data_IF_516419314507
#
_entry.id   IF_516419314507
#
_cell.length_a   1.000
_cell.length_b   1.000
_cell.length_c   1.000
_cell.angle_alpha   90.00
_cell.angle_beta   90.00
_cell.angle_gamma   90.00
#
_symmetry.space_group_name_H-M   'P 1'
#
loop_
_entity.id
_entity.type
_entity.pdbx_description
1 polymer ?
#
# COMPACT_ATOMS: atom_id res chain seq x y z
N UNK A 1 12.31 -10.47 -20.19
CA UNK A 1 12.13 -10.93 -18.48
C UNK A 1 13.50 -10.82 -17.93
N UNK A 2 14.27 -11.21 -18.86
CA UNK A 2 15.88 -11.35 -17.97
C UNK A 2 16.28 -9.94 -18.12
N UNK A 3 16.56 -9.45 -19.48
CA UNK A 3 16.21 -7.45 -19.32
C UNK A 3 15.48 -6.77 -18.18
N UNK A 4 14.73 -7.03 -17.67
CA UNK A 4 13.91 -6.67 -16.70
C UNK A 4 14.91 -6.33 -15.51
N UNK A 5 15.39 -7.40 -15.12
CA UNK A 5 16.26 -7.12 -13.67
C UNK A 5 18.02 -6.48 -14.28
N UNK A 6 18.38 -6.19 -15.37
CA UNK A 6 18.96 -5.69 -15.48
C UNK A 6 19.10 -3.94 -15.30
N UNK A 7 17.30 -3.31 -15.55
CA UNK A 7 17.16 -1.94 -14.84
C UNK A 7 16.50 -1.87 -13.50
N UNK A 8 16.10 -3.08 -12.89
CA UNK A 8 15.54 -2.83 -11.49
C UNK A 8 16.88 -2.31 -11.01
N UNK A 9 16.63 -1.51 -9.95
CA UNK A 9 17.51 -0.96 -9.17
C UNK A 9 17.02 -1.36 -7.64
N UNK A 10 16.36 -1.23 -7.29
CA UNK A 10 15.96 -1.39 -5.98
C UNK A 10 14.79 -2.48 -5.80
N UNK A 11 14.09 -2.58 -6.91
CA UNK A 11 12.71 -3.71 -6.71
C UNK A 11 11.50 -2.79 -6.17
N UNK A 12 11.38 -1.27 -6.45
CA UNK A 12 10.25 -0.08 -6.20
C UNK A 12 9.69 -0.20 -7.06
N UNK A 13 8.28 -0.24 -7.19
CA UNK A 13 7.32 -0.39 -8.35
C UNK A 13 7.73 0.87 -9.22
N UNK A 14 8.42 2.01 -8.73
CA UNK A 14 8.62 3.30 -9.56
C UNK A 14 9.70 2.86 -10.59
N UNK A 15 10.85 1.65 -10.15
CA UNK A 15 11.69 1.18 -10.71
C UNK A 15 11.10 0.47 -12.24
N UNK A 16 9.99 -0.35 -11.59
CA UNK A 16 9.53 -1.15 -12.64
C UNK A 16 8.91 -0.42 -14.09
N UNK A 17 9.01 0.98 -13.49
CA UNK A 17 8.22 2.08 -14.23
C UNK A 17 9.48 2.45 -15.33
N UNK A 18 10.59 2.46 -14.99
CA UNK A 18 11.50 2.87 -15.71
C UNK A 18 12.17 2.00 -16.26
N UNK A 19 12.23 0.46 -15.71
CA UNK A 19 12.36 -0.33 -16.34
C UNK A 19 11.22 -0.78 -17.70
N UNK A 20 10.26 -0.76 -17.40
CA UNK A 20 9.44 -0.75 -18.91
C UNK A 20 10.03 0.23 -19.68
N UNK A 21 9.55 1.53 -19.59
CA UNK A 21 10.30 2.16 -20.06
C UNK A 21 11.59 2.51 -20.81
N UNK A 22 12.32 1.89 -20.15
CA UNK A 22 13.68 2.09 -20.79
C UNK A 22 13.53 0.49 -21.79
N UNK A 23 13.08 -0.21 -21.55
CA UNK A 23 12.84 -1.64 -22.50
C UNK A 23 11.70 -1.45 -23.54
N UNK A 24 10.31 -0.66 -23.50
CA UNK A 24 9.56 -0.70 -24.56
C UNK A 24 9.42 1.05 -24.71
N UNK A 25 9.97 1.41 -24.28
CA UNK A 25 10.09 3.25 -25.08
C UNK A 25 9.18 3.93 -23.54
N UNK A 26 8.79 5.44 -24.13
CA UNK A 26 8.74 6.41 -23.18
C UNK A 26 7.19 6.35 -23.04
N UNK A 27 6.10 5.55 -23.72
CA UNK A 27 4.75 5.43 -24.09
C UNK A 27 4.38 3.47 -23.37
N UNK A 28 5.29 3.00 -23.02
CA UNK A 28 5.14 1.45 -22.70
C UNK A 28 4.19 1.31 -21.54
N UNK A 29 3.65 2.47 -20.37
CA UNK A 29 2.33 1.81 -19.99
C UNK A 29 1.02 2.22 -20.53
N UNK A 30 1.28 2.78 -21.19
CA UNK A 30 -0.21 2.87 -22.01
C UNK A 30 0.05 2.24 -23.33
N UNK A 31 0.73 1.60 -23.85
CA UNK A 31 0.94 0.56 -25.00
C UNK A 31 1.27 -0.75 -24.74
N UNK A 32 1.69 -1.07 -23.62
CA UNK A 32 1.82 -2.85 -23.18
C UNK A 32 0.08 -3.01 -22.34
N UNK A 33 0.45 -4.25 -22.92
CA UNK A 33 -0.54 -5.22 -22.77
C UNK A 33 -0.80 -5.57 -20.81
N UNK A 34 -1.88 -6.05 -20.65
CA UNK A 34 -1.88 -5.65 -19.05
C UNK A 34 -1.25 -7.00 -18.40
N UNK A 35 -0.96 -8.42 -19.35
CA UNK A 35 0.02 -9.42 -18.43
C UNK A 35 1.07 -8.96 -18.71
N UNK A 36 2.15 -8.04 -19.57
CA UNK A 36 3.54 -8.05 -19.32
C UNK A 36 3.31 -6.77 -17.96
N UNK A 37 2.90 -5.78 -17.81
CA UNK A 37 2.72 -5.44 -16.83
C UNK A 37 2.49 -5.81 -15.54
N UNK A 38 1.62 -6.85 -15.58
CA UNK A 38 1.32 -7.34 -14.11
C UNK A 38 2.76 -8.63 -14.16
N UNK A 39 3.34 -9.03 -15.21
CA UNK A 39 4.19 -9.96 -14.83
C UNK A 39 5.04 -9.39 -14.41
N UNK A 40 5.89 -7.79 -14.86
CA UNK A 40 6.59 -7.04 -14.45
C UNK A 40 6.58 -6.77 -12.60
N UNK A 41 5.48 -6.74 -12.72
CA UNK A 41 4.95 -6.64 -10.92
C UNK A 41 5.49 -7.62 -10.24
N UNK A 42 4.54 -9.22 -10.65
CA UNK A 42 4.57 -10.08 -9.87
C UNK A 42 6.09 -10.70 -9.91
N UNK A 43 7.24 -10.39 -11.03
CA UNK A 43 8.41 -10.96 -11.10
C UNK A 43 9.29 -9.63 -10.18
N UNK A 44 9.14 -8.21 -9.96
CA UNK A 44 9.50 -7.97 -9.14
C UNK A 44 9.58 -8.03 -7.91
N UNK A 45 8.38 -8.04 -7.11
CA UNK A 45 7.75 -8.70 -6.07
C UNK A 45 8.13 -10.17 -5.63
N UNK A 46 8.68 -11.19 -6.36
CA UNK A 46 9.07 -12.30 -6.44
C UNK A 46 7.55 -13.39 -6.21
N UNK A 47 6.47 -13.03 -6.53
CA UNK A 47 5.42 -13.82 -6.40
C UNK A 47 4.82 -14.03 -7.45
N UNK A 48 3.68 -14.88 -7.83
CA UNK A 48 3.36 -15.13 -9.25
C UNK A 48 1.82 -14.65 -9.23
N UNK A 49 0.75 -14.64 -9.54
CA UNK A 49 -0.07 -14.21 -9.91
C UNK A 49 -1.49 -14.25 -9.15
N UNK A 50 -1.47 -15.29 -8.39
CA UNK A 50 -2.41 -15.64 -7.96
C UNK A 50 -1.91 -14.97 -6.39
N UNK A 51 -0.87 -15.15 -5.85
CA UNK A 51 -0.24 -14.72 -4.74
C UNK A 51 -0.22 -13.40 -4.53
N UNK A 52 0.08 -12.62 -5.40
CA UNK A 52 -0.49 -11.47 -6.15
C UNK A 52 -1.69 -10.31 -5.51
N UNK A 53 -2.47 -11.46 -6.72
CA UNK A 53 -4.28 -10.94 -6.16
C UNK A 53 -4.62 -11.49 -5.04
N UNK A 54 -4.43 -12.61 -4.46
CA UNK A 54 -4.74 -12.72 -2.55
C UNK A 54 -3.92 -11.41 -1.77
N UNK A 55 -2.69 -11.40 -1.87
CA UNK A 55 -1.82 -10.05 -1.51
C UNK A 55 -2.87 -9.02 -1.48
N UNK A 56 -3.16 -8.26 -2.05
CA UNK A 56 -4.31 -7.59 -2.71
C UNK A 56 -5.44 -7.29 -1.50
N UNK A 57 -6.24 -8.82 -1.94
CA UNK A 57 -7.69 -8.84 -1.21
C UNK A 57 -7.20 -9.50 0.08
N UNK A 58 -6.39 -9.91 0.84
CA UNK A 58 -6.42 -10.50 1.76
C UNK A 58 -5.92 -9.23 3.22
N UNK A 59 -4.95 -8.35 2.29
CA UNK A 59 -4.26 -7.60 2.65
C UNK A 59 -4.99 -5.85 3.03
N UNK A 60 -6.06 -5.55 3.65
CA UNK A 60 -7.09 -4.52 4.05
C UNK A 60 -6.27 -2.92 3.75
N UNK A 61 -5.13 -2.77 4.18
CA UNK A 61 -4.33 -1.80 4.10
C UNK A 61 -3.95 -2.10 2.65
N UNK A 62 -3.55 -2.61 2.11
CA UNK A 62 -3.74 -2.90 0.11
C UNK A 62 -5.13 -2.52 -0.64
N UNK A 63 -6.23 -3.46 -0.07
CA UNK A 63 -7.38 -3.33 -1.28
C UNK A 63 -8.23 -1.95 -0.86
N UNK A 64 -7.87 -1.50 0.69
CA UNK A 64 -8.52 -0.01 0.42
C UNK A 64 -8.03 1.38 -0.39
N UNK A 65 -6.63 1.77 -0.74
CA UNK A 65 -6.17 2.47 -1.38
C UNK A 65 -6.24 1.96 -2.95
N UNK A 66 -6.56 0.46 -3.26
CA UNK A 66 -6.68 0.15 -4.28
C UNK A 66 -8.49 0.53 -4.51
N UNK A 67 -8.99 0.15 -4.15
CA UNK A 67 -10.36 0.67 -4.00
C UNK A 67 -10.91 1.72 -4.56
N UNK A 68 -9.71 2.88 -3.88
CA UNK A 68 -9.94 4.24 -3.66
C UNK A 68 -9.36 4.84 -4.84
N UNK A 69 -7.69 4.89 -5.44
CA UNK A 69 -7.08 5.14 -6.45
C UNK A 69 -7.84 4.68 -7.93
N UNK A 70 -8.22 3.44 -8.25
CA UNK A 70 -8.82 2.38 -9.08
C UNK A 70 -10.59 3.32 -9.37
N UNK A 71 -10.97 4.07 -8.21
CA UNK A 71 -12.48 4.84 -8.63
C UNK A 71 -11.83 5.87 -9.53
N UNK A 72 -10.80 6.39 -9.35
CA UNK A 72 -9.71 7.84 -9.98
C UNK A 72 -9.52 7.37 -11.51
N UNK A 73 -8.72 6.08 -11.43
CA UNK A 73 -8.91 5.52 -13.09
C UNK A 73 -9.83 5.08 -13.89
N UNK A 74 -11.01 4.90 -13.07
CA UNK A 74 -11.84 3.84 -13.97
C UNK A 74 -12.90 5.20 -14.39
N UNK A 75 -12.83 5.97 -13.19
CA UNK A 75 -13.63 7.53 -13.91
C UNK A 75 -12.84 8.47 -14.92
N UNK A 76 -11.67 8.52 -14.09
CA UNK A 76 -10.95 9.24 -15.81
C UNK A 76 -10.89 8.24 -16.99
N UNK A 77 -11.09 6.76 -17.30
CA UNK A 77 -11.34 5.94 -18.28
C UNK A 77 -12.78 6.43 -19.10
N UNK A 78 -13.61 6.65 -18.25
CA UNK A 78 -14.79 6.91 -18.22
C UNK A 78 -15.10 7.85 -19.31
N UNK A 79 -14.53 9.30 -18.81
CA UNK A 79 -14.59 10.37 -19.18
C UNK A 79 -13.70 10.45 -20.53
N UNK A 80 -12.69 9.91 -20.51
CA UNK A 80 -11.56 9.90 -21.67
C UNK A 80 -12.59 9.29 -23.02
N UNK A 81 -13.46 8.20 -22.83
CA UNK A 81 -13.97 7.47 -23.86
C UNK A 81 -15.09 8.65 -24.70
N UNK A 82 -15.57 9.39 -23.69
CA UNK A 82 -16.88 10.30 -24.57
C UNK A 82 -15.70 11.80 -24.60
N UNK A 83 -14.87 11.88 -24.76
CA UNK A 83 -13.57 12.80 -25.17
C UNK A 83 -13.90 13.96 -24.12
N UNK A 84 -14.21 13.93 -23.09
CA UNK A 84 -14.37 14.91 -21.68
C UNK A 84 -12.50 15.37 -21.74
N UNK A 85 -12.30 16.44 -21.52
CA UNK A 85 -10.97 16.99 -21.19
C UNK A 85 -10.82 16.67 -19.28
N UNK A 86 -9.67 15.81 -19.27
CA UNK A 86 -9.72 15.46 -17.83
C UNK A 86 -7.97 15.34 -17.61
N UNK A 87 -7.84 15.72 -16.38
CA UNK A 87 -6.13 15.91 -16.06
C UNK A 87 -6.06 15.47 -14.61
N UNK A 88 -5.37 14.64 -14.79
CA UNK A 88 -4.87 13.68 -13.18
C UNK A 88 -3.92 14.74 -12.07
N UNK A 89 -4.55 15.55 -11.16
CA UNK A 89 -3.34 15.93 -10.70
C UNK A 89 -2.47 14.97 -9.09
N UNK A 90 -3.57 14.30 -8.91
CA UNK A 90 -2.17 12.94 -7.82
C UNK A 90 -1.52 13.44 -6.57
N UNK A 91 -1.76 12.59 -6.07
CA UNK A 91 -1.21 13.02 -4.95
C UNK A 91 -2.09 13.27 -3.63
N UNK A 92 -1.59 13.83 -2.48
CA UNK A 92 -2.58 13.51 -1.21
C UNK A 92 -3.47 15.50 -0.91
N UNK A 93 -3.25 15.82 -1.84
CA UNK A 93 -3.97 16.94 -2.32
C UNK A 93 -5.59 16.73 -1.49
N UNK A 94 -6.42 18.20 -2.45
CA UNK A 94 -7.81 18.14 -1.79
C UNK A 94 -8.42 18.18 -3.10
N UNK A 95 -7.66 18.01 -4.45
CA UNK A 95 -7.79 17.77 -5.49
C UNK A 95 -7.56 16.46 -6.28
N UNK A 96 -8.69 15.76 -7.04
CA UNK A 96 -7.37 14.49 -7.04
C UNK A 96 -7.59 14.55 -8.87
N UNK A 97 -8.78 15.15 -9.39
CA UNK A 97 -9.41 15.74 -11.24
C UNK A 97 -9.37 16.83 -11.77
N UNK A 98 -8.84 17.45 -12.51
CA UNK A 98 -9.82 18.55 -13.29
C UNK A 98 -10.25 17.90 -14.30
N UNK A 99 -11.49 18.06 -14.26
CA UNK A 99 -12.70 17.70 -15.33
C UNK A 99 -12.91 18.77 -16.23
N UNK A 100 -13.15 19.19 -17.34
CA UNK A 100 -13.52 20.34 -18.00
C UNK A 100 -13.60 21.82 -17.21
N UNK A 101 -12.25 21.57 -16.75
CA UNK A 101 -11.73 23.19 -16.04
C UNK A 101 -11.62 23.05 -14.71
N UNK A 102 -12.99 22.19 -14.14
CA UNK A 102 -13.57 21.93 -12.38
C UNK A 102 -12.71 21.09 -11.94
N UNK A 103 -12.24 21.89 -10.48
CA UNK A 103 -11.44 20.66 -9.73
C UNK A 103 -12.40 19.52 -8.67
N UNK A 104 -11.92 18.40 -9.14
CA UNK A 104 -12.91 17.13 -8.24
C UNK A 104 -12.09 16.69 -7.56
N UNK A 105 -12.52 16.39 -6.47
CA UNK A 105 -12.30 15.36 -5.24
C UNK A 105 -13.14 14.29 -5.72
N UNK A 106 -12.40 12.88 -5.84
CA UNK A 106 -13.50 11.52 -6.03
C UNK A 106 -12.80 10.52 -4.68
N UNK A 107 -14.33 10.11 -4.21
CA UNK A 107 -13.95 9.32 -2.66
C UNK A 107 -15.19 8.46 -2.98
N UNK A 108 -14.19 6.85 -2.16
CA UNK A 108 -15.48 5.59 -2.14
C UNK A 108 -16.38 5.41 -0.83
N UNK A 109 -17.08 5.03 -1.01
CA UNK A 109 -17.49 4.80 0.26
C UNK A 109 -17.16 4.26 1.27
N UNK A 110 -16.78 4.60 3.01
CA UNK A 110 -16.39 4.07 3.87
C UNK A 110 -17.49 2.98 4.14
N UNK A 111 -17.35 2.22 3.80
CA UNK A 111 -18.45 0.76 4.36
C UNK A 111 -19.32 0.56 5.66
N UNK A 112 -18.07 0.90 6.26
CA UNK A 112 -18.44 0.79 7.86
C UNK A 112 -19.35 1.78 8.65
N UNK A 113 -19.36 2.62 7.70
CA UNK A 113 -20.20 4.39 8.37
C UNK A 113 -21.82 4.10 7.05
N UNK A 114 -22.28 3.22 6.38
CA UNK A 114 -22.72 2.96 5.32
C UNK A 114 -23.95 2.30 5.61
N UNK A 115 -25.12 2.30 5.68
CA UNK A 115 -26.94 1.91 6.02
C UNK A 115 -27.44 2.13 4.80
N UNK A 116 -27.81 1.12 4.29
CA UNK A 116 -28.92 1.00 3.34
C UNK A 116 -28.38 1.68 2.55
N UNK A 117 -29.02 2.85 1.92
CA UNK A 117 -28.83 3.79 0.42
C UNK A 117 -28.27 4.98 0.74
N UNK A 118 -28.13 4.85 2.62
CA UNK A 118 -26.87 6.00 2.75
C UNK A 118 -25.36 5.77 3.43
N UNK A 119 -24.70 6.06 2.47
CA UNK A 119 -23.61 6.24 2.17
C UNK A 119 -22.37 7.22 3.16
N UNK A 120 -21.28 6.81 3.67
CA UNK A 120 -20.76 7.47 4.43
C UNK A 120 -19.27 7.70 3.72
N UNK A 121 -18.88 9.44 3.56
CA UNK A 121 -17.96 9.27 2.88
C UNK A 121 -16.49 10.32 4.38
N UNK A 122 -15.38 9.76 3.95
CA UNK A 122 -14.31 10.85 4.46
C UNK A 122 -13.85 11.38 3.91
N UNK A 123 -13.38 12.24 4.15
CA UNK A 123 -12.44 13.59 3.16
C UNK A 123 -11.55 13.89 4.20
N UNK A 124 -11.33 14.21 5.72
CA UNK A 124 -10.53 14.31 6.46
C UNK A 124 -9.04 13.58 6.58
N UNK A 125 -8.12 13.65 7.00
CA UNK A 125 -6.63 13.40 7.03
C UNK A 125 -6.67 12.79 8.61
N UNK A 126 -6.90 11.42 8.78
CA UNK A 126 -6.22 10.79 9.68
C UNK A 126 -5.50 10.54 10.88
N UNK A 127 -5.49 11.58 12.10
CA UNK A 127 -4.20 11.75 12.31
C UNK A 127 -4.90 12.04 14.04
N UNK A 128 -4.39 11.26 15.33
CA UNK A 128 -4.72 11.68 16.49
C UNK A 128 -4.69 12.82 16.79
N UNK A 129 -5.54 13.54 17.15
CA UNK A 129 -5.63 14.78 17.38
C UNK A 129 -5.66 14.70 19.19
N UNK A 130 -5.14 15.87 19.36
CA UNK A 130 -4.73 15.77 21.36
C UNK A 130 -5.58 17.13 21.86
N UNK A 131 -6.39 17.75 20.43
CA UNK A 131 -7.01 19.09 21.38
C UNK A 131 -8.30 18.72 20.14
N UNK A 132 -9.10 19.98 20.42
CA UNK A 132 -10.38 20.01 19.73
C UNK A 132 -9.48 21.10 18.25
N UNK A 133 -9.31 21.72 19.17
CA UNK A 133 -8.05 23.08 17.81
C UNK A 133 -7.61 22.08 17.12
N UNK A 134 -6.81 21.09 17.05
CA UNK A 134 -6.25 20.25 16.58
C UNK A 134 -7.00 19.40 15.45
N UNK A 135 -8.02 18.97 16.07
CA UNK A 135 -9.11 17.97 15.26
C UNK A 135 -9.47 19.07 14.44
N UNK A 136 -10.03 19.94 14.30
CA UNK A 136 -10.25 21.23 13.67
C UNK A 136 -9.94 21.30 12.09
N UNK A 137 -8.39 21.18 12.55
CA UNK A 137 -7.19 21.87 11.62
C UNK A 137 -6.90 19.98 10.49
N UNK A 138 -7.51 18.97 10.91
CA UNK A 138 -7.73 17.76 10.06
C UNK A 138 -9.08 17.99 9.21
N UNK A 139 -9.40 18.99 9.05
CA UNK A 139 -10.79 19.02 8.26
C UNK A 139 -10.85 20.02 7.16
N UNK A 140 -10.71 19.53 6.16
CA UNK A 140 -10.34 20.90 4.78
C UNK A 140 -11.28 21.84 4.50
N UNK A 141 -10.35 23.10 4.33
CA UNK A 141 -11.13 24.30 4.46
C UNK A 141 -11.97 24.41 2.92
N UNK A 142 -13.07 25.01 2.99
CA UNK A 142 -14.08 25.12 2.03
C UNK A 142 -13.30 26.14 0.56
N UNK A 143 -12.24 26.77 1.00
CA UNK A 143 -11.54 27.86 0.02
C UNK A 143 -11.04 26.98 -0.92
N UNK A 144 -9.80 25.86 -0.18
CA UNK A 144 -8.82 24.74 -0.84
C UNK A 144 -9.47 23.16 -1.08
N UNK A 145 -10.72 23.16 -0.61
CA UNK A 145 -11.27 21.96 -1.18
C UNK A 145 -11.58 22.05 -2.63
N UNK A 146 -11.74 20.97 -3.23
CA UNK A 146 -12.00 20.84 -4.89
C UNK A 146 -13.83 21.67 -5.00
N UNK A 147 -13.71 21.79 -6.48
CA UNK A 147 -15.26 22.69 -6.66
C UNK A 147 -16.21 21.69 -6.70
N UNK A 148 -15.84 20.39 -6.94
CA UNK A 148 -17.16 19.36 -7.06
C UNK A 148 -16.68 18.00 -6.42
N UNK A 149 -17.38 17.62 -5.08
CA UNK A 149 -17.15 15.95 -4.58
C UNK A 149 -17.59 15.35 -5.43
N UNK A 150 -17.16 14.01 -5.76
CA UNK A 150 -17.62 13.09 -6.99
C UNK A 150 -17.68 11.89 -5.65
N UNK A 151 -18.76 11.19 -5.19
CA UNK A 151 -18.68 10.36 -4.47
C UNK A 151 -18.71 8.60 -4.96
N UNK A 152 -18.20 7.61 -4.76
CA UNK A 152 -19.01 6.57 -6.02
C UNK A 152 -20.37 6.30 -4.90
N UNK A 153 -21.09 5.28 -5.82
CA UNK A 153 -21.98 4.69 -5.32
C UNK A 153 -21.88 3.43 -5.84
N UNK A 154 -22.01 3.34 -7.11
CA UNK A 154 -21.83 1.87 -7.13
C UNK A 154 -21.15 1.88 -8.50
N UNK A 155 -20.55 0.82 -9.32
CA UNK A 155 -20.29 0.35 -10.73
C UNK A 155 -21.17 -0.62 -11.17
N UNK A 156 -21.87 -0.87 -11.18
CA UNK A 156 -22.94 -1.74 -11.69
C UNK A 156 -24.26 -1.54 -11.15
N UNK A 157 -25.30 -0.57 -11.79
CA UNK A 157 -24.63 0.27 -12.84
C UNK A 157 -23.60 1.54 -12.33
N UNK A 158 -22.81 2.17 -13.48
CA UNK A 158 -22.09 2.94 -12.95
C UNK A 158 -23.17 4.39 -12.41
N UNK A 159 -22.79 4.39 -11.04
CA UNK A 159 -23.95 5.91 -10.36
C UNK A 159 -22.47 6.31 -9.20
N UNK A 160 -22.57 8.06 -9.56
CA UNK A 160 -22.05 8.99 -8.64
C UNK A 160 -22.59 9.65 -7.70
N UNK A 161 -22.80 10.24 -6.80
CA UNK A 161 -22.66 11.85 -6.10
C UNK A 161 -21.70 12.58 -7.41
N UNK A 162 -22.17 13.89 -7.59
CA UNK A 162 -21.79 14.95 -7.79
C UNK A 162 -22.50 16.20 -7.12
N UNK A 163 -21.79 16.51 -6.32
CA UNK A 163 -21.75 17.37 -5.15
C UNK A 163 -21.53 18.76 -5.27
N UNK A 164 -21.45 20.41 -5.54
CA UNK A 164 -20.82 21.48 -4.85
C UNK A 164 -20.24 21.33 -3.79
N UNK A 165 -19.16 22.26 -3.76
CA UNK A 165 -18.42 22.01 -1.89
C UNK A 165 -19.38 22.87 -1.30
N UNK A 166 -20.08 23.85 -1.82
CA UNK A 166 -20.86 24.94 -1.23
C UNK A 166 -22.00 24.33 -0.80
N UNK A 167 -22.58 22.85 -1.24
CA UNK A 167 -23.30 21.82 -0.69
C UNK A 167 -23.04 21.07 0.60
N UNK A 168 -22.39 21.02 0.91
CA UNK A 168 -21.70 20.05 1.58
C UNK A 168 -21.86 20.57 2.81
N UNK A 169 -21.79 19.28 4.20
CA UNK A 169 -21.72 19.54 5.41
C UNK A 169 -21.05 20.46 6.03
N UNK A 170 -21.30 21.49 6.79
CA UNK A 170 -20.07 22.40 7.27
C UNK A 170 -19.56 21.62 9.28
N UNK A 171 -18.53 22.21 9.22
CA UNK A 171 -17.76 21.58 10.99
C UNK A 171 -19.14 22.79 11.94
N UNK A 172 -19.92 22.36 12.68
CA UNK A 172 -21.06 22.75 13.62
C UNK A 172 -20.06 24.44 14.68
N UNK A 173 -19.55 23.96 15.00
CA UNK A 173 -18.32 25.21 15.34
C UNK A 173 -17.13 25.78 14.50
N UNK A 174 -16.69 25.32 13.03
CA UNK A 174 -16.24 26.47 12.43
C UNK A 174 -16.81 25.98 10.81
N UNK A 175 -17.65 26.83 10.58
CA UNK A 175 -18.60 27.21 8.99
C UNK A 175 -17.45 26.83 7.98
N UNK A 176 -16.33 26.86 7.72
CA UNK A 176 -15.12 27.35 6.96
C UNK A 176 -14.54 26.29 7.20
N UNK A 177 -14.95 25.13 7.66
CA UNK A 177 -14.27 23.93 7.18
C UNK A 177 -16.12 22.81 6.94
N UNK A 178 -15.21 21.70 6.05
CA UNK A 178 -16.32 20.96 5.43
C UNK A 178 -16.21 19.32 6.44
N UNK A 179 -17.50 19.66 6.87
CA UNK A 179 -17.36 18.24 8.08
C UNK A 179 -17.27 16.39 7.43
N UNK A 180 -16.57 16.07 8.56
CA UNK A 180 -16.30 14.81 7.90
C UNK A 180 -16.13 13.51 9.05
N UNK A 181 -16.56 12.44 8.91
CA UNK A 181 -17.29 11.95 7.55
C UNK A 181 -18.87 12.48 7.69
N UNK A 182 -19.31 12.96 6.14
CA UNK A 182 -20.78 13.15 5.62
C UNK A 182 -21.07 11.86 5.40
N UNK A 183 -22.55 12.15 5.21
CA UNK A 183 -23.77 11.32 4.35
C UNK A 183 -24.63 12.08 3.35
N UNK A 184 -24.39 10.72 2.62
CA UNK A 184 -25.20 11.33 1.52
C UNK A 184 -26.17 10.20 1.40
N UNK A 185 -27.75 10.43 0.67
CA UNK A 185 -28.58 9.05 0.49
C UNK A 185 -28.89 8.75 -0.69
N UNK A 186 -28.53 7.77 -1.69
CA UNK A 186 -28.49 7.34 -2.73
C UNK A 186 -29.66 7.65 -3.44
N UNK A 187 -30.96 7.05 -2.87
CA UNK A 187 -32.10 6.83 -3.79
C UNK A 187 -32.83 8.62 -3.26
N UNK A 188 -32.14 9.08 -2.47
CA UNK A 188 -33.25 10.63 -2.85
C UNK A 188 -32.44 11.70 -2.83
N UNK A 189 -31.02 11.56 -3.22
CA UNK A 189 -30.90 13.31 -3.27
C UNK A 189 -30.40 13.25 -4.80
N UNK A 190 -30.59 15.12 -5.20
CA UNK A 190 -30.53 15.59 -6.55
C UNK A 190 -29.64 15.47 -6.82
N UNK A 191 -28.25 14.79 -6.18
CA UNK A 191 -26.94 15.11 -6.54
C UNK A 191 -26.55 13.81 -7.46
N UNK A 192 -27.05 12.44 -7.28
CA UNK A 192 -26.80 11.10 -7.63
C UNK A 192 -27.38 11.75 -9.74
N UNK A 193 -25.47 11.36 -10.46
CA UNK A 193 -25.23 11.17 -11.65
C UNK A 193 -25.48 12.75 -12.38
N UNK A 194 -25.34 13.48 -11.73
CA UNK A 194 -24.84 15.01 -11.96
C UNK A 194 -24.09 15.38 -12.84
N UNK A 195 -23.48 14.75 -13.90
CA UNK A 195 -22.74 14.78 -14.63
C UNK A 195 -22.66 16.35 -15.54
N UNK A 196 -24.40 16.91 -15.64
CA UNK A 196 -24.29 18.11 -15.95
C UNK A 196 -23.27 19.47 -15.23
N UNK A 197 -23.09 18.87 -13.76
CA UNK A 197 -22.82 20.04 -12.83
C UNK A 197 -21.07 20.17 -13.63
N UNK A 198 -20.62 19.37 -14.14
CA UNK A 198 -19.11 19.16 -14.38
C UNK A 198 -18.80 19.58 -16.23
N UNK A 199 -20.47 19.90 -16.61
CA UNK A 199 -20.39 20.00 -18.18
C UNK A 199 -20.18 18.63 -18.82
N UNK A 200 -20.17 17.52 -18.36
CA UNK A 200 -20.44 15.94 -18.55
C UNK A 200 -21.59 15.44 -19.20
N UNK A 201 -21.61 14.73 -20.43
CA UNK A 201 -22.48 14.01 -20.83
C UNK A 201 -22.12 12.43 -21.26
N UNK A 202 -22.41 11.42 -20.30
CA UNK A 202 -22.27 10.28 -20.60
C UNK A 202 -23.15 9.16 -21.63
N UNK A 203 -23.80 9.94 -22.25
CA UNK A 203 -24.76 8.95 -22.46
C UNK A 203 -24.07 8.32 -23.78
N UNK A 204 -22.58 8.49 -24.18
CA UNK A 204 -22.27 7.53 -24.82
C UNK A 204 -20.90 7.13 -24.60
N UNK A 205 -20.86 6.86 -23.47
CA UNK A 205 -19.49 6.30 -22.42
C UNK A 205 -19.37 5.02 -22.33
N UNK A 206 -18.23 4.31 -22.63
CA UNK A 206 -17.98 2.88 -22.57
C UNK A 206 -17.59 2.64 -21.24
N UNK A 207 -18.58 2.17 -20.63
CA UNK A 207 -18.70 1.29 -19.05
C UNK A 207 -18.38 -0.32 -19.14
N UNK A 208 -18.28 -0.68 -20.39
CA UNK A 208 -17.38 -1.80 -20.66
C UNK A 208 -16.19 -1.98 -20.34
N UNK A 209 -15.22 -0.77 -20.90
CA UNK A 209 -13.74 -0.84 -20.27
C UNK A 209 -13.54 -0.88 -18.86
N UNK A 210 -14.05 -0.46 -17.78
CA UNK A 210 -13.96 -0.81 -16.69
C UNK A 210 -14.39 -2.11 -16.37
N UNK A 211 -15.41 -2.28 -16.49
CA UNK A 211 -16.15 -3.78 -15.59
C UNK A 211 -15.29 -5.01 -15.58
N UNK A 212 -15.36 -5.47 -14.49
CA UNK A 212 -14.82 -6.92 -14.57
C UNK A 212 -15.89 -7.67 -15.21
N UNK A 213 -15.18 -8.65 -15.95
CA UNK A 213 -16.41 -9.66 -16.41
C UNK A 213 -15.99 -11.04 -16.26
N UNK A 214 -16.64 -12.25 -16.31
CA UNK A 214 -16.12 -13.75 -15.87
C UNK A 214 -15.44 -13.96 -16.26
N UNK A 215 -14.57 -13.52 -17.42
CA UNK A 215 -13.23 -14.09 -18.66
C UNK A 215 -11.89 -13.18 -17.89
N UNK A 216 -12.08 -12.27 -16.70
CA UNK A 216 -10.98 -11.94 -16.21
C UNK A 216 -10.07 -13.14 -15.10
N UNK A 217 -9.37 -13.20 -15.28
CA UNK A 217 -8.53 -14.64 -14.99
C UNK A 217 -7.30 -13.90 -14.48
N UNK A 218 -6.69 -12.90 -14.83
CA UNK A 218 -5.36 -12.51 -14.14
C UNK A 218 -5.38 -12.19 -13.10
N UNK A 219 -6.29 -11.59 -12.42
CA UNK A 219 -6.91 -11.37 -10.84
C UNK A 219 -7.97 -11.24 -10.54
N UNK A 220 -8.75 -12.48 -10.86
CA UNK A 220 -9.95 -13.00 -10.19
C UNK A 220 -10.86 -12.49 -9.16
N UNK A 221 -9.63 -12.39 -7.78
CA UNK A 221 -10.19 -12.26 -6.40
C UNK A 221 -10.53 -10.74 -6.36
N UNK A 222 -9.67 -9.81 -7.18
CA UNK A 222 -9.18 -8.38 -6.77
C UNK A 222 -10.27 -7.98 -7.88
N UNK A 223 -10.87 -8.79 -8.91
CA UNK A 223 -11.53 -7.91 -9.46
C UNK A 223 -12.80 -8.25 -9.15
N UNK A 224 -13.43 -9.82 -8.68
CA UNK A 224 -14.45 -9.32 -8.17
C UNK A 224 -14.72 -8.48 -6.60
N UNK A 225 -13.72 -8.37 -6.15
CA UNK A 225 -13.87 -7.46 -4.38
C UNK A 225 -13.83 -6.29 -5.24
N UNK A 226 -13.54 -5.91 -6.07
CA UNK A 226 -13.80 -4.22 -6.77
C UNK A 226 -14.59 -3.74 -7.71
N UNK A 227 -15.10 -4.81 -8.49
CA UNK A 227 -16.00 -5.07 -9.33
C UNK A 227 -15.22 -4.40 -11.21
N UNK A 228 -13.72 -4.22 -10.77
CA UNK A 228 -13.02 -3.77 -11.82
C UNK A 228 -12.43 -4.40 -12.71
N UNK A 229 -12.15 -4.68 -13.81
CA UNK A 229 -11.10 -5.74 -14.70
C UNK A 229 -9.42 -5.24 -14.26
N UNK A 230 -8.62 -6.24 -14.32
CA UNK A 230 -7.41 -6.46 -13.97
C UNK A 230 -6.53 -5.13 -14.43
N UNK A 231 -7.14 -4.49 -15.68
CA UNK A 231 -6.18 -3.44 -16.50
C UNK A 231 -6.26 -2.22 -15.62
N UNK A 232 -7.59 -1.90 -15.13
CA UNK A 232 -7.59 -0.76 -14.31
C UNK A 232 -6.61 -0.79 -12.81
N UNK A 233 -7.06 -2.42 -12.31
CA UNK A 233 -6.13 -2.57 -11.05
C UNK A 233 -4.62 -2.38 -11.07
N UNK A 234 -4.08 -2.55 -12.28
CA UNK A 234 -2.82 -2.68 -12.55
C UNK A 234 -2.51 -1.24 -12.94
N UNK A 235 -2.92 -0.67 -13.45
CA UNK A 235 -2.65 0.86 -14.10
C UNK A 235 -2.94 1.52 -12.82
N UNK A 236 -3.70 1.23 -11.77
CA UNK A 236 -3.86 2.07 -10.44
C UNK A 236 -2.31 1.73 -9.56
N UNK A 237 -2.26 0.49 -9.69
CA UNK A 237 -0.81 0.31 -8.86
C UNK A 237 0.42 0.48 -9.74
N UNK A 238 0.48 1.00 -10.96
CA UNK A 238 1.57 1.57 -11.75
C UNK A 238 1.42 3.32 -12.06
N UNK A 239 0.67 3.73 -11.60
CA UNK A 239 0.17 5.28 -11.45
C UNK A 239 1.10 6.24 -10.33
N UNK A 240 1.38 6.67 -11.56
CA UNK A 240 3.63 7.39 -10.90
C UNK A 240 3.17 8.26 -9.58
N UNK A 241 2.19 9.02 -9.33
CA UNK A 241 1.60 9.99 -8.11
C UNK A 241 1.60 9.03 -6.34
N UNK A 242 1.27 7.98 -6.72
CA UNK A 242 1.09 7.05 -6.06
C UNK A 242 1.61 5.78 -5.37
N UNK A 243 3.19 5.74 -5.54
CA UNK A 243 4.36 4.39 -5.55
C UNK A 243 4.54 4.57 -3.99
N UNK A 244 4.74 5.68 -3.47
CA UNK A 244 4.88 5.78 -2.26
C UNK A 244 3.59 4.65 -1.03
N UNK A 245 2.33 4.41 -1.31
CA UNK A 245 1.81 3.81 -0.87
C UNK A 245 2.07 2.21 -1.06
N UNK A 246 1.98 2.00 -2.59
CA UNK A 246 2.51 0.82 -2.99
C UNK A 246 3.87 -0.18 -2.10
N UNK A 247 4.73 0.97 -2.43
CA UNK A 247 6.49 0.53 -1.79
C UNK A 247 6.21 0.28 -0.08
N UNK A 248 5.35 1.15 0.21
CA UNK A 248 4.87 0.78 1.78
C UNK A 248 4.16 -0.51 2.02
N UNK A 249 3.02 -0.85 1.33
CA UNK A 249 2.06 -1.67 1.76
C UNK A 249 2.47 -2.81 0.84
N UNK A 250 2.23 -3.25 -0.70
CA UNK A 250 2.30 -3.93 -1.26
C UNK A 250 3.75 -4.97 -0.87
N UNK A 251 4.79 -4.42 -0.86
CA UNK A 251 6.39 -4.64 -0.36
C UNK A 251 6.13 -5.47 0.57
N UNK A 252 5.62 -4.49 1.48
CA UNK A 252 5.42 -4.82 2.63
C UNK A 252 5.03 -6.55 3.07
N UNK A 253 4.11 -6.86 2.52
CA UNK A 253 3.17 -8.21 2.61
C UNK A 253 3.74 -9.26 1.72
N UNK A 254 4.42 -8.75 0.47
CA UNK A 254 5.15 -9.63 -0.30
C UNK A 254 6.81 -9.94 0.27
N UNK A 255 7.57 -9.25 1.09
CA UNK A 255 8.54 -9.57 2.12
C UNK A 255 7.70 -11.21 3.02
N UNK A 256 6.68 -10.70 3.76
CA UNK A 256 5.85 -11.37 4.56
C UNK A 256 5.50 -12.81 3.59
N UNK A 257 5.01 -12.90 2.74
CA UNK A 257 4.82 -13.99 1.72
C UNK A 257 6.16 -14.48 1.64
N UNK A 258 7.02 -14.03 1.20
CA UNK A 258 8.45 -14.59 0.69
C UNK A 258 8.90 -15.49 1.98
N UNK A 259 9.05 -14.53 2.88
CA UNK A 259 9.52 -15.34 4.06
C UNK A 259 8.58 -16.89 4.74
N UNK A 260 6.98 -16.72 4.62
CA UNK A 260 6.16 -17.66 4.42
C UNK A 260 6.45 -18.88 4.22
N UNK A 261 6.94 -18.39 2.55
CA UNK A 261 6.87 -19.79 1.65
C UNK A 261 8.57 -20.50 2.34
N UNK A 262 9.36 -19.82 2.54
CA UNK A 262 10.34 -20.19 2.75
C UNK A 262 10.53 -20.95 4.01
N UNK A 263 9.50 -20.71 5.48
CA UNK A 263 9.19 -21.65 6.42
C UNK A 263 8.31 -22.49 6.03
N UNK A 264 7.42 -22.75 5.10
CA UNK A 264 6.56 -24.06 4.98
C UNK A 264 7.41 -24.76 4.09
N UNK A 265 8.55 -24.25 3.22
CA UNK A 265 9.66 -25.36 2.52
C UNK A 265 10.42 -26.07 3.15
N UNK A 266 10.75 -25.24 4.25
CA UNK A 266 11.75 -25.71 5.45
C UNK A 266 11.05 -26.94 6.47
N UNK A 267 9.92 -26.70 6.20
CA UNK A 267 8.61 -27.59 7.17
C UNK A 267 8.80 -27.01 8.75
N UNK A 268 9.02 -25.46 8.62
CA UNK A 268 8.84 -25.00 10.35
C UNK A 268 7.55 -24.53 10.11
N UNK A 269 7.13 -24.98 11.48
CA UNK A 269 5.91 -24.44 11.82
C UNK A 269 5.70 -23.16 12.46
N UNK A 270 4.83 -22.16 11.86
CA UNK A 270 4.44 -21.11 11.92
C UNK A 270 3.11 -20.46 12.44
N UNK A 271 2.51 -19.36 12.82
CA UNK A 271 1.27 -18.82 13.43
C UNK A 271 1.54 -16.81 12.53
N UNK A 272 0.96 -17.04 11.41
CA UNK A 272 0.87 -15.80 10.92
C UNK A 272 0.45 -14.35 11.90
N UNK A 273 -0.65 -14.83 12.98
CA UNK A 273 -1.02 -13.62 13.90
C UNK A 273 -0.65 -13.98 15.10
N UNK A 274 0.89 -13.53 15.36
CA UNK A 274 0.78 -13.18 16.43
C UNK A 274 0.55 -12.82 17.61
N UNK A 275 -0.80 -12.18 17.93
CA UNK A 275 -1.45 -11.95 19.36
C UNK A 275 -2.59 -13.55 19.72
N UNK A 276 -2.63 -14.35 18.39
CA UNK A 276 -3.14 -15.62 18.61
C UNK A 276 -2.29 -16.47 19.50
N UNK A 277 -0.61 -16.45 19.48
CA UNK A 277 -0.06 -17.24 20.53
C UNK A 277 0.14 -16.00 21.99
N UNK A 278 0.35 -14.89 21.66
CA UNK A 278 0.58 -13.16 22.48
C UNK A 278 0.01 -12.42 22.27
N UNK A 279 -1.44 -12.17 23.01
CA UNK A 279 -1.95 -10.81 22.87
C UNK A 279 -1.11 -9.64 22.55
N UNK A 280 -0.20 -9.55 23.68
CA UNK A 280 0.90 -8.40 23.76
C UNK A 280 1.78 -8.43 22.30
N UNK A 281 1.66 -8.92 21.94
CA UNK A 281 2.97 -9.32 20.25
C UNK A 281 2.39 -8.61 19.09
N UNK A 282 0.89 -8.73 19.03
CA UNK A 282 0.14 -8.86 17.64
C UNK A 282 0.16 -8.06 16.88
N UNK A 283 0.70 -6.61 17.13
CA UNK A 283 0.94 -5.75 16.81
C UNK A 283 2.74 -5.25 16.80
N UNK A 284 3.48 -5.82 17.26
CA UNK A 284 5.30 -5.90 17.42
C UNK A 284 5.53 -6.58 16.40
N UNK A 285 5.27 -7.94 16.09
CA UNK A 285 5.61 -8.63 15.21
C UNK A 285 5.01 -9.31 14.25
N UNK A 286 5.35 -9.61 13.32
CA UNK A 286 4.70 -9.78 12.15
C UNK A 286 4.08 -11.58 12.02
N UNK A 287 5.10 -12.61 12.34
CA UNK A 287 4.69 -13.74 12.63
C UNK A 287 5.62 -14.30 14.21
N UNK A 288 5.02 -16.16 14.38
CA UNK A 288 5.54 -16.67 15.39
C UNK A 288 5.73 -17.76 15.10
N UNK A 289 7.78 -18.25 15.16
CA UNK A 289 7.66 -19.69 14.67
C UNK A 289 7.65 -20.66 16.04
N UNK A 290 7.06 -21.66 16.06
CA UNK A 290 6.94 -22.63 17.18
C UNK A 290 7.88 -23.37 16.79
N UNK A 291 8.52 -23.69 17.88
CA UNK A 291 9.75 -25.36 17.96
C UNK A 291 9.31 -25.89 18.67
N UNK A 292 10.19 -27.05 18.33
CA UNK A 292 9.18 -28.54 19.38
C UNK A 292 9.67 -28.65 20.57
N UNK A 293 10.06 -27.75 21.07
CA UNK A 293 9.77 -27.27 22.22
C UNK A 293 8.82 -26.47 23.18
N UNK A 294 7.99 -25.76 22.24
CA UNK A 294 6.67 -25.14 22.64
C UNK A 294 7.25 -23.87 22.77
N UNK A 295 8.22 -23.57 22.39
CA UNK A 295 8.60 -22.13 22.59
C UNK A 295 8.47 -21.13 21.49
N UNK A 296 7.74 -20.03 21.31
CA UNK A 296 7.43 -19.29 20.37
C UNK A 296 9.07 -17.97 19.88
N UNK A 297 9.21 -17.94 18.92
CA UNK A 297 10.21 -17.33 18.49
C UNK A 297 8.69 -16.13 17.72
N UNK A 298 9.31 -14.72 18.12
CA UNK A 298 8.71 -13.55 17.60
C UNK A 298 9.46 -12.91 16.06
N UNK A 299 9.06 -13.16 15.20
CA UNK A 299 10.04 -12.44 14.33
C UNK A 299 9.04 -11.31 13.39
N UNK A 300 9.90 -10.04 13.49
CA UNK A 300 9.56 -8.92 12.92
C UNK A 300 10.22 -8.79 11.51
N UNK A 301 8.99 -8.94 10.29
CA UNK A 301 10.01 -8.72 8.91
C UNK A 301 10.15 -7.21 8.71
N UNK A 302 11.18 -6.78 8.09
CA UNK A 302 11.60 -5.56 7.50
C UNK A 302 12.35 -5.84 5.97
N UNK A 303 12.50 -5.35 5.46
CA UNK A 303 12.89 -5.01 4.37
C UNK A 303 13.89 -3.66 4.46
N UNK A 304 14.83 -3.88 3.03
CA UNK A 304 16.19 -3.05 2.87
C UNK A 304 15.70 -1.13 2.83
N UNK A 305 16.49 -0.62 4.07
CA UNK A 305 15.83 1.02 3.48
C UNK A 305 17.06 1.40 2.72
N UNK A 306 16.56 1.27 1.10
CA UNK A 306 17.70 1.48 0.10
C UNK A 306 18.05 2.63 0.00
N UNK A 307 17.36 3.98 0.26
CA UNK A 307 18.23 5.19 0.68
C UNK A 307 19.27 5.52 1.44
N UNK A 308 19.26 4.51 2.28
CA UNK A 308 20.25 3.98 3.66
C UNK A 308 21.45 3.41 3.52
N UNK A 309 21.34 2.52 2.29
CA UNK A 309 22.07 1.46 1.76
C UNK A 309 23.56 2.02 1.14
N UNK A 310 24.42 1.31 1.19
CA UNK A 310 25.83 1.50 -0.36
C UNK A 310 25.92 0.44 -0.46
N UNK A 311 25.87 0.35 -2.05
CA UNK A 311 26.22 -1.20 -2.11
C UNK A 311 27.83 -1.29 -2.84
N UNK A 312 28.42 -0.22 -3.09
CA UNK A 312 29.88 -0.25 -3.35
C UNK A 312 30.75 0.06 -2.44
N UNK A 313 31.85 -0.44 -2.68
CA UNK A 313 32.81 -0.42 -1.32
C UNK A 313 32.42 -1.16 0.06
N UNK A 314 32.92 -0.17 1.07
CA UNK A 314 32.07 -0.95 2.26
C UNK A 314 30.83 -1.08 1.86
N UNK A 315 29.92 -2.63 1.77
CA UNK A 315 28.83 -2.47 1.24
C UNK A 315 28.23 -2.16 2.91
N UNK A 316 27.04 -1.69 3.06
CA UNK A 316 25.90 -1.32 4.48
C UNK A 316 24.91 -1.55 3.59
N UNK A 317 24.31 -2.59 4.23
CA UNK A 317 22.52 -2.91 4.14
C UNK A 317 22.20 -2.32 5.69
N UNK A 318 20.81 -0.99 5.20
CA UNK A 318 20.20 -0.45 6.23
C UNK A 318 19.17 -0.64 6.37
N UNK A 319 17.79 -0.80 7.29
CA UNK A 319 16.38 -1.27 7.81
C UNK A 319 16.04 -0.38 8.18
N UNK A 320 14.77 0.17 8.30
CA UNK A 320 14.06 0.94 9.58
C UNK A 320 13.62 -0.36 10.54
N UNK A 321 13.41 0.50 11.97
CA UNK A 321 13.14 -0.83 12.81
C UNK A 321 11.93 0.27 14.21
N UNK A 322 10.91 0.39 12.98
CA UNK A 322 10.13 1.31 13.88
C UNK A 322 8.70 1.22 13.04
N UNK A 323 7.54 1.61 13.85
CA UNK A 323 6.26 1.40 13.72
C UNK A 323 5.59 2.29 12.65
N UNK A 324 5.06 1.67 11.63
CA UNK A 324 4.12 2.75 10.32
C UNK A 324 3.62 3.68 11.50
N UNK A 325 3.04 3.19 12.45
CA UNK A 325 1.94 4.10 12.74
C UNK A 325 2.52 4.30 14.90
N UNK A 326 2.47 5.92 15.40
CA UNK A 326 3.07 5.80 16.54
C UNK A 326 3.66 7.59 16.45
N UNK A 327 3.88 7.90 18.10
CA UNK A 327 4.17 8.84 18.10
C UNK A 327 5.37 9.54 17.48
N UNK A 328 5.94 10.39 17.07
CA UNK A 328 7.37 10.79 16.64
C UNK A 328 7.92 11.97 17.33
N UNK A 329 9.35 11.92 17.90
CA UNK A 329 9.82 12.82 18.13
C UNK A 329 9.37 13.88 19.85
N UNK A 330 10.18 13.69 20.41
CA UNK A 330 10.33 14.31 21.84
C UNK A 330 8.64 13.85 23.11
N UNK A 331 8.12 12.46 22.69
CA UNK A 331 6.89 12.16 23.27
C UNK A 331 7.40 11.39 24.61
N UNK A 332 7.66 11.81 25.25
CA UNK A 332 7.83 11.11 26.78
C UNK A 332 8.07 8.82 26.36
N UNK A 333 6.89 8.89 25.72
CA UNK A 333 6.62 7.20 25.48
C UNK A 333 7.33 7.04 24.04
N UNK A 334 7.52 7.64 22.86
CA UNK A 334 8.40 7.34 21.49
C UNK A 334 8.03 6.04 21.01
N UNK A 335 6.27 6.27 21.31
CA UNK A 335 4.95 4.89 20.55
C UNK A 335 5.87 4.25 19.43
N UNK A 336 6.43 5.05 19.01
CA UNK A 336 6.85 4.85 17.12
C UNK A 336 8.20 3.89 17.36
N UNK A 337 8.92 3.66 18.39
CA UNK A 337 10.07 2.72 18.69
C UNK A 337 9.64 1.59 19.42
N UNK A 338 10.79 0.09 18.62
CA UNK A 338 9.86 -1.01 19.09
C UNK A 338 11.10 -0.87 20.51
N UNK A 339 10.31 -1.70 21.65
CA UNK A 339 11.05 -2.05 22.60
C UNK A 339 11.36 -3.44 22.65
N UNK A 340 12.88 -3.77 23.09
CA UNK A 340 13.65 -4.64 23.27
C UNK A 340 12.83 -6.09 23.53
N UNK A 341 11.84 -5.90 23.88
CA UNK A 341 10.81 -7.22 24.10
C UNK A 341 10.01 -6.96 22.94
N UNK A 342 9.87 -6.04 22.07
CA UNK A 342 8.65 -6.65 21.38
C UNK A 342 8.87 -7.69 20.12
N UNK A 343 9.80 -8.33 19.99
CA UNK A 343 10.09 -9.62 19.18
C UNK A 343 12.05 -10.12 19.32
N UNK A 344 11.98 -10.99 19.20
CA UNK A 344 12.96 -11.97 19.11
C UNK A 344 13.99 -11.98 18.12
N UNK A 345 13.29 -12.05 16.89
CA UNK A 345 14.17 -11.55 15.75
C UNK A 345 13.76 -10.89 14.63
N UNK A 346 15.07 -10.24 13.94
CA UNK A 346 14.17 -9.28 12.80
C UNK A 346 14.84 -9.93 11.67
N UNK A 347 13.91 -10.16 10.73
CA UNK A 347 13.98 -11.07 9.29
C UNK A 347 13.81 -9.90 8.53
N UNK A 348 15.40 -9.73 8.50
CA UNK A 348 16.11 -8.30 7.26
C UNK A 348 16.05 -9.30 5.82
N UNK A 349 14.60 -8.71 5.11
CA UNK A 349 14.32 -9.48 3.81
C UNK A 349 14.92 -8.44 2.96
N UNK A 350 15.81 -9.07 1.94
CA UNK A 350 16.42 -8.11 0.83
C UNK A 350 15.60 -8.69 -0.79
N UNK A 351 14.90 -8.17 -1.09
CA UNK A 351 14.39 -7.75 -2.29
C UNK A 351 15.53 -8.71 -3.37
N UNK A 352 14.97 -9.28 -4.16
CA UNK A 352 15.48 -10.22 -5.91
C UNK A 352 16.10 -9.27 -6.28
N UNK A 353 15.93 -7.86 -6.61
CA UNK A 353 16.81 -7.16 -7.09
C UNK A 353 17.81 -6.69 -6.88
N UNK A 354 17.78 -6.87 -4.87
CA UNK A 354 19.00 -6.37 -4.40
C UNK A 354 20.44 -7.29 -3.63
N UNK A 355 19.38 -8.64 -3.66
CA UNK A 355 19.74 -9.64 -3.66
C UNK A 355 20.84 -10.01 -4.67
N UNK A 356 20.11 -9.98 -5.95
CA UNK A 356 21.56 -9.86 -7.50
C UNK A 356 22.36 -9.51 -7.63
N UNK A 357 22.16 -7.50 -7.45
CA UNK A 357 23.00 -6.89 -7.22
C UNK A 357 24.47 -7.23 -6.09
N UNK A 358 23.96 -7.58 -4.88
CA UNK A 358 25.30 -7.72 -3.76
C UNK A 358 25.70 -9.62 -3.90
N UNK A 359 25.16 -10.45 -4.87
CA UNK A 359 25.66 -11.88 -5.12
C UNK A 359 25.34 -12.40 -4.36
N UNK A 360 23.95 -12.32 -3.89
CA UNK A 360 23.45 -13.42 -3.12
C UNK A 360 22.22 -14.00 -3.91
N UNK A 361 22.21 -14.25 -5.06
CA UNK A 361 21.01 -14.94 -6.06
C UNK A 361 19.72 -13.70 -6.53
N UNK A 362 19.22 -14.65 -7.33
CA UNK A 362 18.25 -13.68 -8.44
C UNK A 362 17.01 -13.72 -7.46
N UNK A 363 16.83 -14.88 -6.62
CA UNK A 363 15.17 -14.74 -5.20
C UNK A 363 16.03 -13.93 -4.60
N UNK A 364 14.74 -13.74 -3.50
CA UNK A 364 14.68 -13.33 -2.19
C UNK A 364 15.95 -13.71 -1.49
N UNK A 365 16.64 -12.70 -0.30
CA UNK A 365 17.55 -13.58 0.50
C UNK A 365 16.84 -13.06 1.90
N UNK A 366 17.02 -13.76 2.95
CA UNK A 366 16.71 -13.54 4.56
C UNK A 366 17.39 -13.43 5.64
N UNK A 367 18.03 -12.32 6.18
CA UNK A 367 18.88 -12.63 7.37
C UNK A 367 18.15 -12.60 8.40
N UNK A 368 18.22 -13.56 9.68
CA UNK A 368 17.58 -13.94 10.61
C UNK A 368 18.48 -13.15 11.98
N UNK A 369 18.10 -11.84 12.20
CA UNK A 369 18.94 -11.00 13.24
C UNK A 369 18.69 -11.49 14.61
N UNK A 370 19.34 -12.22 15.56
CA UNK A 370 18.80 -11.94 17.23
C UNK A 370 18.44 -10.40 17.31
N UNK A 371 17.43 -10.08 18.30
CA UNK A 371 17.25 -8.73 18.84
C UNK A 371 18.33 -8.35 19.43
N UNK A 372 19.10 -9.29 20.63
CA UNK A 372 20.78 -8.91 20.92
C UNK A 372 21.06 -8.31 20.07
N UNK A 373 21.26 -8.36 18.95
CA UNK A 373 22.39 -7.72 18.40
C UNK A 373 21.68 -6.82 17.66
N UNK A 374 21.33 -6.33 17.60
CA UNK A 374 20.21 -4.78 16.98
C UNK A 374 21.03 -3.43 18.23
N UNK A 375 21.47 -2.55 17.34
CA UNK A 375 21.62 -1.49 17.82
C UNK A 375 20.45 -0.70 18.99
N UNK A 376 20.48 -0.81 20.01
CA UNK A 376 19.89 0.03 21.25
C UNK A 376 19.54 1.67 20.88
N UNK A 377 18.62 2.34 20.87
CA UNK A 377 18.40 3.89 20.78
C UNK A 377 19.37 4.92 22.06
N UNK A 378 20.39 5.20 21.64
CA UNK A 378 21.42 5.89 22.69
C UNK A 378 20.46 7.01 23.66
N UNK A 379 18.99 7.28 23.28
CA UNK A 379 18.98 8.21 24.24
C UNK A 379 17.62 7.42 25.23
N UNK A 380 16.92 6.08 25.00
CA UNK A 380 16.23 5.43 24.91
C UNK A 380 16.44 3.81 25.14
N UNK A 381 17.12 3.50 26.04
CA UNK A 381 17.75 1.83 26.17
C UNK A 381 17.44 0.65 26.24
N UNK A 382 15.88 0.93 26.31
CA UNK A 382 15.50 -0.37 26.47
C UNK A 382 13.98 -0.07 25.17
N UNK A 383 14.98 0.67 24.08
CA UNK A 383 14.39 0.80 22.75
C UNK A 383 15.41 0.57 21.90
N UNK A 384 15.31 -0.37 20.67
CA UNK A 384 15.79 -0.11 19.54
C UNK A 384 15.83 1.13 18.48
N UNK A 385 17.28 1.43 18.38
CA UNK A 385 17.62 2.66 17.25
C UNK A 385 16.41 2.87 15.86
N UNK A 386 15.98 3.73 15.42
CA UNK A 386 15.07 3.64 14.21
C UNK A 386 15.69 2.72 12.52
N UNK A 387 17.01 3.41 12.68
CA UNK A 387 17.74 2.66 12.00
C UNK A 387 18.89 1.66 12.59
N UNK A 388 18.82 0.45 11.67
CA UNK A 388 19.95 -0.86 11.74
C UNK A 388 20.81 -0.65 10.61
N UNK A 389 21.79 -0.95 10.66
CA UNK A 389 22.65 -0.92 9.86
C UNK A 389 23.49 -1.96 9.69
N UNK A 390 23.82 -3.17 8.71
CA UNK A 390 24.97 -4.18 8.81
C UNK A 390 25.54 -4.36 7.53
N UNK A 391 27.01 -4.53 7.87
CA UNK A 391 27.89 -4.62 7.49
C UNK A 391 27.79 -5.73 5.53
N UNK A 392 28.90 -6.85 5.31
CA UNK A 392 28.49 -7.57 4.60
C UNK A 392 28.93 -8.82 4.90
N UNK A 393 29.34 -8.64 6.41
CA UNK A 393 30.13 -9.81 6.83
C UNK A 393 28.87 -10.49 7.47
N UNK A 394 27.87 -8.84 8.42
CA UNK A 394 27.02 -9.26 9.35
C UNK A 394 25.65 -10.39 8.22
N UNK A 395 25.86 -9.96 7.35
CA UNK A 395 24.67 -10.23 6.02
C UNK A 395 24.81 -11.27 5.72
N UNK A 396 26.32 -11.87 5.38
CA UNK A 396 26.90 -13.67 5.12
C UNK A 396 26.71 -14.22 6.47
N UNK A 397 26.72 -13.53 7.89
CA UNK A 397 26.49 -14.22 8.81
C UNK A 397 25.56 -15.08 9.87
N UNK A 398 24.63 -14.15 9.18
CA UNK A 398 22.96 -14.09 9.61
C UNK A 398 22.42 -14.64 8.17
N UNK A 399 22.59 -14.61 7.48
CA UNK A 399 22.22 -15.61 6.09
C UNK A 399 21.31 -16.54 6.46
N UNK A 400 20.32 -17.31 6.38
CA UNK A 400 19.71 -18.32 6.48
C UNK A 400 19.05 -18.95 4.98
N UNK A 401 20.14 -19.69 4.67
CA UNK A 401 19.51 -21.07 3.63
C UNK A 401 18.14 -21.61 4.46
N UNK A 402 17.54 -22.13 3.57
CA UNK A 402 16.30 -22.86 4.37
C UNK A 402 16.77 -23.75 5.28
N UNK A 403 17.75 -24.45 5.46
CA UNK A 403 18.09 -25.32 6.46
C UNK A 403 19.27 -24.56 7.81
N UNK A 404 19.87 -23.49 7.33
CA UNK A 404 20.03 -22.51 8.29
C UNK A 404 19.08 -21.97 8.81
N UNK A 405 17.88 -21.55 8.89
CA UNK A 405 16.74 -21.20 9.25
C UNK A 405 16.44 -21.98 10.34
N UNK A 406 15.95 -23.02 10.32
CA UNK A 406 15.75 -24.13 11.05
C UNK A 406 16.85 -24.26 11.83
N UNK A 407 18.33 -24.74 11.82
CA UNK A 407 18.97 -24.26 12.88
C UNK A 407 19.14 -24.16 14.35
N UNK A 408 18.86 -22.10 13.21
CA UNK A 408 19.15 -21.02 13.97
C UNK A 408 17.90 -20.88 15.49
N UNK A 409 16.82 -21.76 14.34
CA UNK A 409 15.73 -21.22 15.06
C UNK A 409 15.20 -22.61 16.43
N UNK A 410 15.85 -23.94 15.91
CA UNK A 410 15.88 -24.54 16.69
C UNK A 410 16.96 -25.04 17.89
N UNK A 411 18.08 -24.36 17.61
CA UNK A 411 19.14 -24.17 18.74
C UNK A 411 19.05 -23.22 19.72
N UNK A 412 18.05 -22.41 19.22
CA UNK A 412 17.82 -20.99 20.21
C UNK A 412 16.81 -21.36 21.45
#
# INVERSE_FOLDING_TARGET
MTELFAYLKDGRISDIIGALKCIYGKDALSTLDVHTKLTALCLTLGLDFNEFDRLIVENSPVLRPVKGIAFEVAFQRILESVRVPVQDVGGDGDVDLIINGHHAQLKTPNLGGCKGDVLEYKTHKTHGAKSEKESLSYYHSIESFADFFVGLISYRPFRVFVVPKDMLERVQKDSSRIKSPFKLNASGSCYVNRFDLLGVNLDNADFSSIYATDDDELLPLTSRATGLKTEIIVDTILRECNFRIWDMSIRGFAREIALKKELRAAGIPFVGNPATVRPERGDKSDLAVLNDRSRSHFIQVKGCSVNNCRFDGDMKIATETQLTRGRVNDHPTQSRLYLVSDFDYLALCIDPPISNRIGLGAGWAFCLIPSSELRRHAKYGNRYASMQTFSKNDILRFRVGCRGLIQALLES
#
